data_IF_057063422875
#
_entry.id   IF_057063422875
#
_cell.length_a   1.000
_cell.length_b   1.000
_cell.length_c   1.000
_cell.angle_alpha   90.00
_cell.angle_beta   90.00
_cell.angle_gamma   90.00
#
_symmetry.space_group_name_H-M   'P 1'
#
loop_
_entity.id
_entity.type
_entity.pdbx_description
1 polymer ?
#
# COMPACT_ATOMS: atom_id res chain seq x y z
N UNK A 1 4.62 16.66 -7.54
CA UNK A 1 4.61 15.18 -7.36
C UNK A 1 4.81 14.87 -6.11
N UNK A 2 4.40 13.96 -5.48
CA UNK A 2 4.22 13.71 -4.02
C UNK A 2 5.19 12.79 -3.52
N UNK A 3 5.73 13.32 -1.70
CA UNK A 3 6.86 13.26 -0.99
C UNK A 3 6.56 12.19 0.25
N UNK A 4 6.74 10.82 0.39
CA UNK A 4 6.18 10.07 1.50
C UNK A 4 7.32 10.59 2.67
N UNK A 5 7.24 10.35 3.80
CA UNK A 5 7.55 10.72 5.23
C UNK A 5 7.53 9.79 6.26
N UNK A 6 8.08 9.03 6.59
CA UNK A 6 8.06 7.67 7.99
C UNK A 6 8.76 8.68 9.17
N UNK A 7 7.30 8.86 9.95
CA UNK A 7 7.97 9.56 11.36
C UNK A 7 7.66 8.01 12.46
N UNK A 8 8.69 7.97 12.75
CA UNK A 8 8.76 7.25 14.41
C UNK A 8 8.09 7.91 15.44
N UNK A 9 7.20 7.32 16.18
CA UNK A 9 6.23 7.84 17.35
C UNK A 9 7.19 8.67 18.37
N UNK A 10 7.66 9.90 18.06
CA UNK A 10 7.17 10.93 18.85
C UNK A 10 8.07 12.23 18.49
N UNK A 11 7.49 13.34 18.54
CA UNK A 11 7.39 14.14 17.81
C UNK A 11 6.66 14.50 15.99
N UNK A 12 5.17 15.19 16.84
CA UNK A 12 4.23 15.80 15.68
C UNK A 12 4.44 16.93 15.16
N UNK A 13 5.70 18.08 16.42
CA UNK A 13 6.52 19.03 16.01
C UNK A 13 7.41 18.98 15.25
N UNK A 14 8.37 17.96 15.12
CA UNK A 14 9.62 17.66 14.13
C UNK A 14 8.74 17.04 12.88
N UNK A 15 7.32 16.94 12.81
CA UNK A 15 6.74 16.51 11.39
C UNK A 15 6.80 17.78 10.79
N UNK A 16 5.19 18.84 11.84
CA UNK A 16 5.38 20.36 11.29
C UNK A 16 6.55 20.64 10.73
N UNK A 17 7.55 20.76 11.06
CA UNK A 17 8.66 21.44 11.17
C UNK A 17 9.48 21.16 9.54
N UNK A 18 9.35 19.50 9.66
CA UNK A 18 9.54 18.77 8.44
C UNK A 18 9.30 19.11 7.37
N UNK A 19 7.30 19.14 6.93
CA UNK A 19 6.80 19.37 6.03
C UNK A 19 7.02 21.13 5.69
N UNK A 20 7.16 21.70 6.78
CA UNK A 20 7.19 23.09 6.47
C UNK A 20 8.43 23.48 5.83
N UNK A 21 9.46 22.62 5.95
CA UNK A 21 10.97 23.03 5.23
C UNK A 21 10.67 22.23 4.09
N UNK A 22 10.01 20.94 3.88
CA UNK A 22 9.97 20.49 2.32
C UNK A 22 8.99 21.42 1.61
N UNK A 23 7.90 21.69 2.48
CA UNK A 23 6.84 22.89 1.45
C UNK A 23 7.77 23.79 1.24
N UNK A 24 8.29 24.52 1.76
CA UNK A 24 9.68 25.85 1.40
C UNK A 24 10.37 25.43 0.18
N UNK A 25 11.00 24.43 0.07
CA UNK A 25 11.96 23.98 -0.15
C UNK A 25 11.24 23.92 -1.95
N UNK A 26 10.16 23.14 -1.80
CA UNK A 26 9.55 22.91 -3.34
C UNK A 26 8.43 23.74 -3.44
N UNK A 27 8.17 24.92 -3.36
CA UNK A 27 7.66 25.90 -3.25
C UNK A 27 8.27 26.78 -4.17
N UNK A 28 10.03 27.03 -3.84
CA UNK A 28 11.10 27.65 -4.55
C UNK A 28 10.77 26.99 -5.99
N UNK A 29 10.41 25.99 -6.41
CA UNK A 29 10.33 25.60 -7.92
C UNK A 29 9.07 25.64 -8.70
N UNK A 30 8.04 26.13 -7.99
CA UNK A 30 6.45 26.21 -8.04
C UNK A 30 5.69 25.21 -8.14
N UNK A 31 6.00 24.40 -7.39
CA UNK A 31 4.96 23.23 -7.69
C UNK A 31 4.26 23.37 -6.04
N UNK A 32 3.13 22.74 -5.82
CA UNK A 32 2.27 22.53 -4.66
C UNK A 32 2.51 21.02 -3.98
N UNK A 33 2.78 21.07 -3.06
CA UNK A 33 3.30 20.15 -2.62
C UNK A 33 2.69 19.25 -1.62
N UNK A 34 1.75 18.50 -1.85
CA UNK A 34 0.96 18.10 -0.12
C UNK A 34 1.24 17.30 0.56
N UNK A 35 2.31 17.34 1.69
CA UNK A 35 3.09 16.50 2.67
C UNK A 35 2.50 16.15 3.44
N UNK A 36 2.12 14.72 3.69
CA UNK A 36 1.11 13.86 4.96
C UNK A 36 2.15 13.11 5.14
N UNK A 37 1.42 12.38 6.76
CA UNK A 37 2.22 11.65 7.42
C UNK A 37 1.30 10.88 6.78
N UNK A 38 2.51 9.55 6.43
CA UNK A 38 2.18 7.95 6.39
C UNK A 38 1.68 7.34 8.14
N UNK A 39 0.47 6.57 8.17
CA UNK A 39 0.45 6.09 9.05
C UNK A 39 0.40 4.70 8.42
N UNK A 40 1.09 4.03 9.61
CA UNK A 40 1.63 2.49 8.69
C UNK A 40 -0.15 1.85 8.73
N UNK A 41 -0.06 1.27 7.97
CA UNK A 41 -1.46 -0.12 7.67
C UNK A 41 -0.94 -0.86 8.08
N UNK A 42 -1.90 -1.34 9.23
CA UNK A 42 -1.70 -2.88 10.17
C UNK A 42 -2.18 -3.63 8.69
N UNK A 43 -1.24 -4.45 8.51
CA UNK A 43 -1.65 -5.83 7.60
C UNK A 43 -1.54 -7.16 8.23
N UNK A 44 -2.81 -8.11 8.32
CA UNK A 44 -2.69 -9.17 8.94
C UNK A 44 -1.34 -10.53 8.13
N UNK A 45 -1.45 -11.60 8.60
CA UNK A 45 -0.15 -12.77 7.11
C UNK A 45 -1.05 -12.64 6.10
N UNK A 46 -2.54 -13.28 5.93
CA UNK A 46 -3.14 -13.19 5.03
C UNK A 46 -3.01 -12.30 3.78
N UNK A 47 -3.69 -11.03 4.57
CA UNK A 47 -3.59 -9.74 3.83
C UNK A 47 -1.91 -9.00 3.04
N UNK A 48 -0.99 -9.44 3.67
CA UNK A 48 0.23 -9.85 3.10
C UNK A 48 0.59 -10.61 2.10
N UNK A 49 0.26 -12.14 2.28
CA UNK A 49 -0.01 -12.58 0.99
C UNK A 49 -0.25 -12.34 -0.20
N UNK A 50 -1.53 -11.93 0.24
CA UNK A 50 -2.42 -11.30 -0.80
C UNK A 50 -1.28 -10.35 -1.69
N UNK A 51 -0.36 -9.25 -1.34
CA UNK A 51 0.90 -8.35 -1.66
C UNK A 51 1.36 -8.90 -2.54
N UNK A 52 1.95 -10.11 -1.78
CA UNK A 52 2.96 -10.62 -2.49
C UNK A 52 2.68 -11.31 -3.59
N UNK A 53 1.66 -12.57 -3.52
CA UNK A 53 1.08 -13.30 -4.64
C UNK A 53 1.19 -11.71 -6.12
N UNK A 54 0.39 -10.98 -5.41
CA UNK A 54 -0.12 -9.59 -6.96
C UNK A 54 1.49 -9.38 -7.46
N UNK A 55 2.58 -8.77 -6.39
CA UNK A 55 3.94 -8.56 -6.70
C UNK A 55 4.69 -9.73 -7.18
N UNK A 56 4.48 -10.66 -7.05
CA UNK A 56 5.14 -12.05 -7.93
C UNK A 56 4.73 -12.00 -9.44
N UNK A 57 3.70 -11.14 -10.38
CA UNK A 57 2.94 -11.17 -11.01
C UNK A 57 3.11 -10.21 -12.16
N UNK A 58 3.64 -9.00 -11.47
CA UNK A 58 4.24 -7.53 -11.95
C UNK A 58 3.44 -7.09 -12.74
N UNK A 59 2.32 -6.95 -12.36
CA UNK A 59 1.42 -5.96 -12.69
C UNK A 59 0.67 -6.51 -13.74
N UNK A 60 0.43 -7.74 -14.09
CA UNK A 60 -0.51 -8.75 -14.55
C UNK A 60 -1.92 -9.06 -14.29
N UNK A 61 -1.93 -8.70 -12.95
CA UNK A 61 -3.48 -8.20 -12.10
C UNK A 61 -3.56 -10.21 -12.49
N UNK A 62 -4.51 -10.41 -10.95
CA UNK A 62 -5.15 -11.95 -10.61
C UNK A 62 -6.56 -11.62 -10.48
N UNK A 63 -7.39 -12.96 -11.42
CA UNK A 63 -8.56 -13.14 -11.60
C UNK A 63 -8.98 -13.53 -9.87
N UNK A 64 -9.71 -13.41 -9.32
CA UNK A 64 -10.83 -13.91 -7.99
C UNK A 64 -10.72 -15.31 -7.87
N UNK A 65 -11.05 -15.67 -9.08
CA UNK A 65 -10.86 -17.52 -8.97
C UNK A 65 -9.53 -17.93 -9.04
N UNK A 66 -8.29 -17.31 -9.27
CA UNK A 66 -7.07 -17.68 -9.43
C UNK A 66 -5.99 -17.43 -7.77
N UNK A 67 -6.36 -16.81 -7.09
CA UNK A 67 -5.99 -16.41 -5.58
C UNK A 67 -5.77 -17.79 -4.64
N UNK A 68 -7.04 -18.63 -4.78
CA UNK A 68 -7.09 -19.56 -3.84
C UNK A 68 -5.67 -20.63 -4.85
N UNK A 69 -5.61 -20.76 -5.62
CA UNK A 69 -4.78 -21.69 -6.51
C UNK A 69 -3.03 -20.57 -6.11
N UNK A 70 -3.23 -19.66 -6.61
CA UNK A 70 -1.74 -19.32 -6.24
C UNK A 70 -1.50 -18.87 -5.03
N UNK A 71 -2.22 -19.06 -3.75
CA UNK A 71 -1.34 -18.61 -2.81
C UNK A 71 -1.19 -20.38 -2.04
N UNK A 72 0.57 -20.22 -1.75
CA UNK A 72 0.35 -21.27 -1.06
C UNK A 72 0.54 -21.95 -0.09
N UNK A 73 -0.59 -21.36 0.63
CA UNK A 73 -1.25 -20.55 1.78
C UNK A 73 -2.02 -21.90 2.25
N UNK A 74 -1.73 -22.52 3.39
CA UNK A 74 -2.41 -23.25 4.44
C UNK A 74 -3.98 -23.01 4.73
N UNK A 75 -4.38 -21.77 4.15
CA UNK A 75 -5.71 -21.14 4.97
C UNK A 75 -6.63 -21.86 3.98
N UNK A 76 -7.89 -21.65 4.29
CA UNK A 76 -9.19 -21.97 3.78
C UNK A 76 -9.58 -20.43 2.59
N UNK A 77 -9.97 -21.16 1.47
CA UNK A 77 -10.08 -20.34 0.44
C UNK A 77 -11.24 -18.87 0.77
N UNK A 78 -11.96 -19.37 1.85
CA UNK A 78 -12.94 -17.93 2.73
C UNK A 78 -11.95 -17.43 3.37
N UNK A 79 -10.72 -17.28 3.91
CA UNK A 79 -9.67 -16.42 4.42
C UNK A 79 -9.44 -15.52 3.20
N UNK A 80 -8.95 -15.83 2.08
CA UNK A 80 -8.12 -15.39 1.47
C UNK A 80 -9.30 -13.94 0.35
N UNK A 81 -10.14 -14.80 0.46
CA UNK A 81 -11.42 -14.07 -0.04
C UNK A 81 -11.94 -12.68 0.94
N UNK A 82 -11.73 -13.03 1.72
CA UNK A 82 -11.38 -12.05 3.06
C UNK A 82 -10.42 -11.30 3.15
N UNK A 83 -8.77 -11.46 2.97
CA UNK A 83 -8.53 -10.94 2.94
C UNK A 83 -7.93 -9.36 1.69
N UNK A 84 -8.60 -10.46 0.03
CA UNK A 84 -8.56 -9.50 -0.80
C UNK A 84 -9.28 -8.46 -0.62
N UNK A 85 -10.62 -8.85 -0.08
CA UNK A 85 -11.80 -7.13 0.20
C UNK A 85 -11.21 -6.32 1.37
N UNK A 86 -10.61 -6.99 2.37
CA UNK A 86 -10.02 -5.62 3.16
C UNK A 86 -9.11 -5.26 2.52
N UNK A 87 -7.84 -5.70 1.62
CA UNK A 87 -7.35 -5.33 1.17
C UNK A 87 -7.63 -3.97 0.06
N UNK A 88 -9.06 -4.55 -0.06
CA UNK A 88 -9.59 -3.47 -1.68
C UNK A 88 -10.18 -2.27 -0.98
N UNK A 89 -10.77 -2.63 1.29
CA UNK A 89 -11.47 -1.69 1.03
C UNK A 89 -10.03 -0.49 1.66
N UNK A 90 -8.67 -1.19 1.88
CA UNK A 90 -7.53 -0.63 2.50
C UNK A 90 -7.02 0.48 1.28
N UNK A 91 -7.38 0.56 0.32
CA UNK A 91 -7.04 1.02 -0.86
C UNK A 91 -5.37 0.23 -1.63
N UNK A 92 -5.05 -1.20 -0.71
CA UNK A 92 -4.27 -1.50 -1.48
C UNK A 92 -4.29 -2.01 -3.07
N UNK A 93 -5.09 -2.66 -3.55
CA UNK A 93 -5.26 -3.40 -4.32
C UNK A 93 -6.77 -2.52 -4.80
N UNK A 94 -6.66 -2.76 -6.72
CA UNK A 94 -8.47 -2.56 -7.54
C UNK A 94 -7.94 -3.56 -8.18
N UNK A 95 -9.33 -3.43 -9.01
CA UNK A 95 -10.03 -4.20 -9.74
C UNK A 95 -10.14 -3.48 -10.50
N UNK A 96 -9.86 -4.30 -11.96
CA UNK A 96 -10.05 -3.30 -12.86
C UNK A 96 -10.27 -4.63 -14.07
N UNK A 97 -11.00 -4.76 -15.13
CA UNK A 97 -11.55 -5.68 -15.87
C UNK A 97 -11.68 -7.37 -15.68
N UNK A 98 -11.75 -7.26 -14.22
CA UNK A 98 -11.82 -8.69 -13.54
C UNK A 98 -10.87 -9.03 -13.32
N UNK A 99 -9.50 -8.44 -13.01
CA UNK A 99 -8.18 -8.42 -12.76
C UNK A 99 -8.40 -7.79 -11.34
N UNK A 100 -7.64 -8.02 -10.00
CA UNK A 100 -6.97 -7.45 -9.14
C UNK A 100 -5.74 -6.88 -9.40
N UNK A 101 -5.30 -5.87 -8.73
CA UNK A 101 -3.63 -5.23 -9.65
C UNK A 101 -3.42 -4.71 -7.94
N UNK A 102 -2.32 -4.72 -7.31
CA UNK A 102 -1.68 -3.55 -6.61
C UNK A 102 -1.82 -2.19 -6.86
N UNK A 103 -2.22 -1.22 -5.69
CA UNK A 103 -2.27 0.39 -6.17
C UNK A 103 -0.73 0.63 -5.74
N UNK A 104 -0.04 2.03 -5.94
CA UNK A 104 0.58 2.84 -5.80
C UNK A 104 1.17 2.71 -3.72
N UNK A 105 -0.06 2.05 -3.09
CA UNK A 105 -0.63 2.29 -1.54
C UNK A 105 -0.12 1.00 -1.47
N UNK A 106 -0.64 -0.11 -2.22
CA UNK A 106 0.22 -1.47 -2.00
C UNK A 106 0.82 -1.97 -2.05
N UNK A 107 2.19 -1.04 -3.14
CA UNK A 107 3.19 -1.06 -3.45
C UNK A 107 4.21 -0.67 -2.15
N UNK A 108 3.57 0.79 -1.91
CA UNK A 108 4.43 1.37 -1.00
C UNK A 108 4.59 0.48 0.47
N UNK A 109 3.58 -0.13 0.99
CA UNK A 109 3.03 -0.67 1.76
C UNK A 109 3.96 -1.99 2.17
N UNK A 110 4.06 -3.05 0.53
CA UNK A 110 4.84 -3.94 0.60
C UNK A 110 6.31 -3.68 0.49
N UNK A 111 7.25 -2.63 -0.17
CA UNK A 111 8.25 -2.14 0.30
C UNK A 111 8.57 -1.71 1.51
N UNK A 112 7.91 -1.80 2.38
CA UNK A 112 7.96 -1.16 4.01
C UNK A 112 7.78 -2.58 4.88
N UNK A 113 7.60 -3.86 4.08
CA UNK A 113 7.42 -5.16 5.22
C UNK A 113 9.20 -5.85 3.99
N UNK A 114 9.98 -5.45 3.65
CA UNK A 114 11.18 -5.49 3.83
C UNK A 114 12.39 -5.01 5.18
#
# INVERSE_FOLDING_TARGET
>A
MSIEVKVKKKDEELFKEVARSVRAAVSKYGEDVEVRERKPIKLSSEEKEVLLALKSLEGRGIRPDVFGILSNVTAEPNRIAVAVQECKKKGLIKEESGVFQLTEAGESELRSLK
#
